data_IF_595476482186
#
_entry.id   IF_595476482186
#
_cell.length_a   1.000
_cell.length_b   1.000
_cell.length_c   1.000
_cell.angle_alpha   90.00
_cell.angle_beta   90.00
_cell.angle_gamma   90.00
#
_symmetry.space_group_name_H-M   'P 1'
#
loop_
_entity.id
_entity.type
_entity.pdbx_description
1 polymer ?
#
# COMPACT_ATOMS: atom_id res chain seq x y z
N UNK A 1 23.63 -4.40 9.46
CA UNK A 1 22.48 -5.60 9.68
C UNK A 1 21.28 -5.14 9.39
N UNK A 2 20.36 -5.87 8.91
CA UNK A 2 19.21 -5.93 8.03
C UNK A 2 18.56 -5.10 9.22
N UNK A 3 17.99 -4.67 10.67
CA UNK A 3 17.94 -3.77 11.67
C UNK A 3 17.85 -2.82 11.27
N UNK A 4 19.02 -2.04 10.44
CA UNK A 4 19.35 -1.01 10.34
C UNK A 4 18.93 -0.14 8.78
N UNK A 5 18.26 -1.09 8.29
CA UNK A 5 17.83 -1.17 6.66
C UNK A 5 16.20 -0.47 7.00
N UNK A 6 15.72 0.80 6.71
CA UNK A 6 14.51 1.20 6.97
C UNK A 6 13.44 1.14 6.45
N UNK A 7 12.32 0.81 6.14
CA UNK A 7 10.65 1.36 5.35
C UNK A 7 11.11 2.23 4.07
N UNK A 8 11.14 3.32 5.10
CA UNK A 8 11.95 4.57 4.37
C UNK A 8 12.91 4.50 2.86
N UNK A 9 13.67 3.33 3.46
CA UNK A 9 14.58 3.87 2.19
C UNK A 9 14.13 2.48 0.72
N UNK A 10 13.30 2.07 0.76
CA UNK A 10 13.06 0.86 -0.13
C UNK A 10 11.56 0.73 -0.73
N UNK A 11 10.76 2.19 0.42
CA UNK A 11 9.36 2.26 -0.22
C UNK A 11 9.67 3.25 -1.09
N UNK A 12 8.26 2.92 -2.27
CA UNK A 12 7.35 3.43 -2.96
C UNK A 12 7.34 5.04 -2.83
N UNK A 13 7.55 5.90 -3.33
CA UNK A 13 6.90 7.49 -2.78
C UNK A 13 5.51 8.01 -3.90
N UNK A 14 5.73 7.63 -5.16
CA UNK A 14 4.57 7.90 -5.89
C UNK A 14 3.68 6.69 -6.15
N UNK A 15 2.40 6.94 -5.38
CA UNK A 15 1.53 6.01 -5.44
C UNK A 15 0.18 6.78 -6.54
N UNK A 16 -0.60 5.63 -7.17
CA UNK A 16 -1.66 6.44 -7.09
C UNK A 16 -2.63 5.88 -5.79
N UNK A 17 -3.50 7.40 -5.69
CA UNK A 17 -4.63 7.33 -4.36
C UNK A 17 -5.33 7.73 -5.00
N UNK A 18 -6.70 7.15 -4.17
CA UNK A 18 -7.87 7.58 -4.63
C UNK A 18 -8.70 8.58 -3.38
N UNK A 19 -9.91 9.78 -3.97
CA UNK A 19 -10.32 10.55 -2.76
C UNK A 19 -11.31 9.77 -2.21
N UNK A 20 -11.78 9.93 -0.81
CA UNK A 20 -13.09 9.75 -0.05
C UNK A 20 -14.78 9.56 -1.34
N UNK A 21 -14.69 10.83 -1.98
CA UNK A 21 -15.55 11.47 -2.82
C UNK A 21 -15.37 11.34 -4.13
N UNK A 22 -14.08 10.55 -4.33
CA UNK A 22 -14.39 10.17 -5.94
C UNK A 22 -15.27 8.57 -6.49
N UNK A 23 -15.96 9.01 -7.59
CA UNK A 23 -16.87 7.97 -8.43
C UNK A 23 -16.72 6.81 -8.39
N UNK A 24 -17.13 5.33 -7.78
CA UNK A 24 -16.67 4.36 -7.55
C UNK A 24 -15.99 3.88 -9.32
N UNK A 25 -16.66 4.39 -10.25
CA UNK A 25 -16.66 3.86 -11.91
C UNK A 25 -14.88 4.56 -11.89
N UNK A 26 -14.85 5.74 -11.94
CA UNK A 26 -13.93 6.60 -11.65
C UNK A 26 -11.99 5.82 -11.43
N UNK A 27 -12.52 5.25 -10.06
CA UNK A 27 -12.08 4.57 -9.21
C UNK A 27 -11.57 3.30 -10.12
N UNK A 28 -12.71 2.36 -10.47
CA UNK A 28 -12.11 0.95 -11.34
C UNK A 28 -11.30 1.40 -12.53
N UNK A 29 -11.63 2.73 -13.20
CA UNK A 29 -10.64 3.11 -14.49
C UNK A 29 -9.54 3.26 -14.09
N UNK A 30 -9.32 3.60 -12.77
CA UNK A 30 -8.09 4.02 -12.79
C UNK A 30 -7.13 2.84 -12.12
N UNK A 31 -7.59 2.10 -11.17
CA UNK A 31 -7.04 0.27 -11.04
C UNK A 31 -6.61 -0.29 -12.54
N UNK A 32 -7.80 -0.44 -13.76
CA UNK A 32 -7.49 -0.74 -14.48
C UNK A 32 -6.51 -0.16 -15.47
N UNK A 33 -6.15 1.06 -15.50
CA UNK A 33 -5.62 1.90 -16.47
C UNK A 33 -3.77 1.71 -15.98
N UNK A 34 -3.78 1.42 -14.65
CA UNK A 34 -2.53 1.44 -13.62
C UNK A 34 -2.12 0.30 -13.45
N UNK A 35 -3.27 -0.99 -13.56
CA UNK A 35 -3.43 -2.79 -13.29
C UNK A 35 -2.33 -2.80 -12.04
N UNK A 36 -3.07 -1.90 -10.88
CA UNK A 36 -3.32 -2.40 -9.60
C UNK A 36 -4.47 -2.72 -9.08
N UNK A 37 -4.09 -3.85 -7.69
CA UNK A 37 -5.37 -4.40 -7.17
C UNK A 37 -6.01 -3.45 -6.43
N UNK A 38 -5.53 -2.44 -5.92
CA UNK A 38 -5.90 -1.67 -5.15
C UNK A 38 -4.99 -0.58 -5.08
N UNK A 39 -5.52 0.53 -4.12
CA UNK A 39 -5.19 2.03 -3.91
C UNK A 39 -5.17 2.39 -2.84
N UNK A 40 -4.75 3.49 -1.70
CA UNK A 40 -4.74 3.90 -0.59
C UNK A 40 -5.90 5.01 -0.95
N UNK A 41 -6.87 5.14 0.28
CA UNK A 41 -7.49 6.50 -0.26
C UNK A 41 -7.30 7.57 0.81
N UNK A 42 -7.17 8.66 0.69
CA UNK A 42 -6.60 9.81 1.40
C UNK A 42 -7.44 10.81 1.55
N UNK A 43 -7.24 11.67 2.12
CA UNK A 43 -8.13 13.19 2.63
C UNK A 43 -7.47 14.13 1.61
N UNK A 44 -8.22 15.67 1.81
CA UNK A 44 -7.72 16.38 1.20
C UNK A 44 -6.17 17.02 1.99
N UNK A 45 -6.19 16.77 2.73
CA UNK A 45 -4.84 16.67 3.86
C UNK A 45 -4.05 15.56 3.54
N UNK A 46 -3.82 14.62 3.15
CA UNK A 46 -2.91 13.79 2.94
C UNK A 46 -3.35 12.25 3.89
N UNK A 47 -4.25 12.37 4.95
CA UNK A 47 -4.71 11.83 5.59
C UNK A 47 -4.90 10.18 5.01
N UNK A 48 -4.47 9.19 5.41
CA UNK A 48 -5.05 7.80 4.85
C UNK A 48 -6.40 7.35 5.56
N UNK A 49 -7.50 6.98 4.83
CA UNK A 49 -8.54 7.23 5.55
C UNK A 49 -9.10 6.14 5.08
N UNK A 50 -8.26 4.96 3.81
CA UNK A 50 -9.08 3.73 3.76
C UNK A 50 -7.97 3.31 2.89
N UNK A 51 -8.64 2.12 2.58
CA UNK A 51 -7.96 0.92 0.99
C UNK A 51 -9.12 0.84 0.11
N UNK A 52 -9.26 1.08 -1.30
CA UNK A 52 -10.41 0.49 -2.18
C UNK A 52 -9.64 -0.32 -3.29
N UNK A 53 -10.03 -1.68 -2.58
CA UNK A 53 -9.34 -2.99 -3.25
C UNK A 53 -10.50 -2.99 -4.64
N UNK A 54 -9.85 -4.44 -5.27
CA UNK A 54 -10.92 -5.00 -6.72
C UNK A 54 -11.46 -5.43 -5.51
N UNK A 55 -11.69 -6.30 -4.38
CA UNK A 55 -12.27 -7.14 -3.22
C UNK A 55 -13.39 -6.59 -3.27
N UNK A 56 -13.62 -4.92 -3.16
CA UNK A 56 -14.21 -3.95 -2.15
C UNK A 56 -15.36 -3.46 -3.38
N UNK A 57 -14.55 -3.29 -4.75
CA UNK A 57 -15.67 -3.23 -6.26
C UNK A 57 -16.34 -4.06 -6.50
N UNK A 58 -15.84 -5.23 -5.98
CA UNK A 58 -17.23 -6.50 -6.56
C UNK A 58 -18.09 -6.74 -5.40
N UNK A 59 -17.74 -6.36 -4.16
CA UNK A 59 -18.24 -6.40 -3.30
C UNK A 59 -19.67 -5.60 -3.61
N UNK A 60 -19.36 -4.52 -3.87
CA UNK A 60 -20.14 -3.15 -4.17
C UNK A 60 -21.06 -3.31 -5.30
N UNK A 61 -20.50 -4.01 -6.36
CA UNK A 61 -21.42 -4.53 -7.70
C UNK A 61 -22.43 -5.61 -6.79
N UNK A 62 -22.05 -6.64 -6.34
CA UNK A 62 -23.07 -7.73 -5.54
C UNK A 62 -24.09 -7.20 -4.66
N UNK A 63 -23.89 -6.10 -3.84
CA UNK A 63 -24.70 -5.32 -3.18
C UNK A 63 -25.84 -4.26 -3.62
N UNK A 64 -25.56 -4.48 -4.69
CA UNK A 64 -26.66 -3.62 -5.85
C UNK A 64 -26.35 -2.74 -5.81
N UNK A 65 -24.97 -1.96 -5.65
CA UNK A 65 -24.44 -0.63 -5.98
C UNK A 65 -24.53 -0.42 -7.86
N UNK A 66 -24.56 -1.36 -8.39
CA UNK A 66 -24.38 -1.75 -10.07
C UNK A 66 -25.33 -0.83 -10.38
N UNK A 67 -26.92 -1.18 -9.88
CA UNK A 67 -28.45 -1.21 -9.98
C UNK A 67 -29.08 0.18 -9.91
N UNK A 68 -27.54 0.97 -8.56
CA UNK A 68 -28.22 2.29 -8.69
C UNK A 68 -27.33 3.12 -9.42
N UNK A 69 -28.20 3.94 -10.05
CA UNK A 69 -27.51 5.10 -11.03
C UNK A 69 -25.87 5.44 -10.19
N UNK A 70 -25.30 5.21 -10.68
CA UNK A 70 -23.46 6.27 -10.61
C UNK A 70 -23.02 5.22 -9.42
N UNK A 71 -23.16 4.54 -9.05
CA UNK A 71 -22.69 3.36 -8.00
C UNK A 71 -22.05 3.97 -6.84
N UNK A 72 -21.80 5.48 -6.43
CA UNK A 72 -21.58 6.00 -5.44
C UNK A 72 -20.20 6.13 -5.33
N UNK A 73 -20.09 6.92 -4.29
CA UNK A 73 -18.27 7.19 -3.85
C UNK A 73 -17.27 6.30 -3.49
N UNK A 74 -16.29 6.18 -3.41
CA UNK A 74 -15.16 4.69 -2.77
C UNK A 74 -15.42 5.08 -1.34
N UNK A 75 -15.60 6.58 -0.62
CA UNK A 75 -15.85 6.22 0.63
C UNK A 75 -16.93 5.55 1.07
N UNK A 76 -17.86 4.52 -0.34
CA UNK A 76 -19.02 3.78 0.72
C UNK A 76 -18.46 2.53 0.49
N UNK A 77 -17.46 1.97 -0.27
CA UNK A 77 -16.86 0.90 -0.71
C UNK A 77 -15.50 0.34 0.36
N UNK A 78 -14.93 1.33 0.39
CA UNK A 78 -13.23 1.03 0.97
C UNK A 78 -13.60 0.51 2.03
N UNK A 79 -12.25 0.02 2.28
CA UNK A 79 -11.94 -0.58 3.66
C UNK A 79 -11.25 0.26 4.64
N UNK A 80 -12.18 0.33 5.80
CA UNK A 80 -11.09 1.65 6.52
C UNK A 80 -10.74 1.18 8.14
N UNK A 81 -10.54 -0.14 8.08
CA UNK A 81 -9.38 -1.18 9.06
C UNK A 81 -8.31 -1.11 8.18
N UNK A 82 -6.97 0.00 8.08
CA UNK A 82 -6.19 -0.53 7.41
C UNK A 82 -4.87 -0.95 8.23
N UNK A 83 -4.14 -2.24 8.34
CA UNK A 83 -2.78 -1.93 8.48
C UNK A 83 -1.93 -1.41 7.40
N UNK A 84 -1.01 -0.50 8.55
CA UNK A 84 0.04 0.56 7.97
C UNK A 84 1.32 -0.29 9.02
N UNK A 85 2.32 0.87 8.11
CA UNK A 85 3.52 0.58 8.51
C UNK A 85 4.31 1.49 8.96
N UNK A 86 4.98 2.01 10.15
CA UNK A 86 5.94 3.68 10.05
C UNK A 86 7.06 3.56 9.08
N UNK A 87 7.99 4.36 8.38
CA UNK A 87 8.94 4.62 7.75
C UNK A 87 9.97 4.43 8.75
N UNK A 88 9.65 3.76 9.83
CA UNK A 88 11.15 3.91 11.09
C UNK A 88 11.23 2.28 10.81
N UNK A 89 9.81 2.05 10.67
CA UNK A 89 10.31 0.15 10.62
C UNK A 89 11.41 -0.52 9.39
N UNK A 90 12.07 -1.22 11.04
CA UNK A 90 13.27 -2.20 10.39
C UNK A 90 12.25 -3.50 9.04
N UNK A 91 13.47 -3.80 8.59
CA UNK A 91 13.10 -4.82 7.34
C UNK A 91 12.28 -5.89 7.92
N UNK A 92 13.09 -6.36 9.36
CA UNK A 92 12.40 -7.46 9.90
C UNK A 92 11.56 -7.51 10.83
N UNK A 93 11.15 -6.20 10.97
CA UNK A 93 9.66 -5.65 11.62
C UNK A 93 8.50 -5.47 10.42
N UNK A 94 9.02 -5.32 9.33
CA UNK A 94 7.91 -5.57 8.07
C UNK A 94 7.80 -6.71 7.49
N UNK A 95 8.55 -7.69 7.38
CA UNK A 95 8.82 -8.75 7.20
C UNK A 95 7.58 -9.69 8.02
N UNK A 96 7.53 -9.60 9.59
CA UNK A 96 6.84 -10.13 10.17
C UNK A 96 5.63 -9.69 9.56
N UNK A 97 5.10 -8.10 9.47
CA UNK A 97 3.99 -7.99 9.69
C UNK A 97 3.02 -8.49 7.80
N UNK A 98 4.21 -8.72 7.09
CA UNK A 98 3.73 -9.17 5.67
C UNK A 98 3.31 -10.59 6.30
N UNK A 99 4.02 -11.23 6.91
CA UNK A 99 3.24 -13.16 7.42
C UNK A 99 2.63 -13.11 7.80
N UNK A 100 2.30 -12.76 8.73
CA UNK A 100 1.02 -12.16 10.03
C UNK A 100 -0.50 -11.73 9.03
N UNK A 101 -0.07 -10.77 8.33
CA UNK A 101 -1.64 -9.77 7.46
C UNK A 101 -1.73 -10.69 6.40
N UNK A 102 -0.91 -11.66 5.84
CA UNK A 102 -1.21 -12.08 4.36
C UNK A 102 -1.51 -11.11 3.29
N UNK A 103 -0.66 -9.88 3.84
CA UNK A 103 -0.94 -8.52 2.69
C UNK A 103 0.37 -9.33 1.54
N UNK A 104 0.49 -8.40 0.79
CA UNK A 104 1.51 -7.84 -0.79
C UNK A 104 2.20 -6.72 -0.38
N UNK A 105 1.74 -5.69 0.03
CA UNK A 105 1.48 -4.26 0.65
C UNK A 105 1.11 -4.16 1.66
N UNK A 106 2.05 -2.61 1.97
CA UNK A 106 1.34 -2.00 3.35
C UNK A 106 1.95 -0.41 3.38
N UNK A 107 0.53 0.37 3.02
CA UNK A 107 1.11 2.12 3.16
C UNK A 107 1.67 2.10 4.63
N UNK A 108 2.48 2.87 4.04
CA UNK A 108 3.59 3.58 4.89
C UNK A 108 3.26 4.96 5.34
N UNK A 109 3.03 5.06 6.52
CA UNK A 109 2.03 6.60 7.09
C UNK A 109 3.32 6.76 8.18
N UNK A 110 3.12 8.57 8.13
CA UNK A 110 3.91 9.12 9.21
C UNK A 110 2.84 10.29 9.48
N UNK A 111 2.37 10.30 11.04
CA UNK A 111 1.83 11.34 12.18
C UNK A 111 0.31 10.78 10.68
N UNK A 112 -0.14 9.94 10.62
CA UNK A 112 -1.65 10.26 9.78
C UNK A 112 -1.81 9.71 8.35
N UNK A 113 -0.31 10.81 7.92
CA UNK A 113 -0.12 10.97 6.70
C UNK A 113 -0.13 10.14 5.66
N UNK A 114 -0.03 9.87 4.53
CA UNK A 114 0.55 8.37 3.36
C UNK A 114 1.46 9.27 2.87
N UNK A 115 2.52 8.61 3.35
CA UNK A 115 4.46 8.69 2.44
C UNK A 115 4.61 7.81 1.85
N UNK A 116 4.25 6.42 1.42
CA UNK A 116 4.56 5.84 0.61
C UNK A 116 4.21 4.37 0.63
N UNK A 117 4.34 3.49 0.03
CA UNK A 117 4.17 1.76 0.06
C UNK A 117 4.82 1.42 -0.17
N UNK A 118 5.36 0.07 1.25
CA UNK A 118 5.81 -0.88 0.70
C UNK A 118 5.51 -1.96 0.22
N UNK A 119 6.23 -3.20 -0.74
CA UNK A 119 5.82 -4.69 -1.11
C UNK A 119 7.00 -5.42 -0.54
N UNK A 120 6.33 -6.60 -0.37
CA UNK A 120 6.95 -8.25 -0.45
C UNK A 120 8.17 -7.56 -1.53
N UNK A 121 8.50 -7.68 -2.84
CA UNK A 121 9.18 -7.26 -3.73
C UNK A 121 10.27 -6.38 -2.96
N UNK A 122 9.69 -4.89 -2.45
CA UNK A 122 11.14 -3.86 -2.15
C UNK A 122 11.71 -4.65 -0.94
N UNK A 123 11.19 -5.65 -0.07
CA UNK A 123 11.93 -6.26 0.89
C UNK A 123 13.00 -6.85 0.89
N UNK A 124 12.24 -7.79 0.00
CA UNK A 124 13.09 -8.81 -1.15
C UNK A 124 14.20 -8.25 -1.51
N UNK A 125 14.06 -7.07 -2.24
CA UNK A 125 15.25 -6.03 -3.28
C UNK A 125 16.43 -5.80 -1.88
N UNK A 126 15.68 -5.10 -0.89
CA UNK A 126 16.54 -4.64 0.47
C UNK A 126 17.81 -5.55 1.31
N UNK A 127 16.61 -6.81 1.51
CA UNK A 127 17.69 -8.11 1.45
C UNK A 127 18.54 -8.47 0.94
N UNK A 128 18.37 -8.29 -0.52
CA UNK A 128 19.43 -8.83 -2.10
C UNK A 128 20.50 -7.97 -1.45
N UNK A 129 20.09 -6.23 -2.14
CA UNK A 129 21.31 -5.05 -1.76
C UNK A 129 22.06 -5.67 -0.61
N UNK A 130 21.65 -5.99 0.55
CA UNK A 130 22.64 -5.94 1.70
C UNK A 130 23.46 -7.51 1.89
N UNK A 131 23.01 -8.46 1.53
CA UNK A 131 23.77 -9.50 1.18
C UNK A 131 25.05 -9.11 -0.35
N UNK A 132 24.25 -8.32 -1.07
CA UNK A 132 25.54 -8.32 -2.34
C UNK A 132 26.49 -7.03 -1.37
N UNK A 133 26.09 -6.37 -0.69
CA UNK A 133 27.08 -5.56 -0.11
C UNK A 133 28.05 -5.93 0.69
N UNK A 134 27.58 -7.05 1.30
CA UNK A 134 27.84 -7.81 2.65
C UNK A 134 29.35 -8.36 2.23
N UNK A 135 28.70 -9.28 0.75
CA UNK A 135 29.79 -10.12 0.18
C UNK A 135 31.09 -9.22 -0.60
N UNK A 136 30.59 -8.04 -1.06
CA UNK A 136 31.90 -7.21 -1.42
C UNK A 136 32.72 -6.41 -0.62
N UNK A 137 32.47 -6.53 1.17
CA UNK A 137 32.83 -6.24 2.05
C UNK A 137 34.12 -7.66 2.02
N UNK A 138 33.29 -8.60 2.32
CA UNK A 138 34.31 -10.10 2.38
C UNK A 138 35.42 -10.20 1.27
N UNK A 139 34.96 -10.17 0.42
CA UNK A 139 35.95 -10.36 -1.09
C UNK A 139 36.59 -8.72 -0.71
N UNK A 140 36.69 -7.72 -0.45
CA UNK A 140 38.10 -7.23 -0.07
C UNK A 140 38.35 -6.78 1.00
N UNK A 141 37.81 -7.55 2.09
CA UNK A 141 38.96 -8.01 3.30
C UNK A 141 39.84 -9.29 3.33
#
# INVERSE_FOLDING_TARGET
MLKSIKVRDYMTRHLVTFCPEMNLFTAINRLLEHRISGAPVVDGQGHLVGLLSEGDCLRGILSGAYYESAGGDVRDYMTTEVEVISPEADIIEVSECFLRGRRRRLPVVEEGRLIGQISRSDVLRAVKEFAQHDEGRKALG
#
